data_IF_866972146189
#
_entry.id   IF_866972146189
#
_cell.length_a   1.000
_cell.length_b   1.000
_cell.length_c   1.000
_cell.angle_alpha   90.00
_cell.angle_beta   90.00
_cell.angle_gamma   90.00
#
_symmetry.space_group_name_H-M   'P 1'
#
loop_
_entity.id
_entity.type
_entity.pdbx_description
1 polymer ?
#
# COMPACT_ATOMS: atom_id res chain seq x y z
N UNK A 1 -6.11 24.43 9.81
CA UNK A 1 -5.87 23.03 10.72
C UNK A 1 -7.27 22.31 10.63
N UNK A 2 -6.23 20.75 10.33
CA UNK A 2 -7.80 20.21 9.50
C UNK A 2 -8.31 19.40 11.27
N UNK A 3 -9.66 19.39 10.96
CA UNK A 3 -10.43 19.26 11.93
C UNK A 3 -10.19 17.28 12.30
N UNK A 4 -9.21 16.84 13.43
CA UNK A 4 -9.90 15.32 14.06
C UNK A 4 -10.61 14.40 12.91
N UNK A 5 -10.74 13.75 12.64
CA UNK A 5 -11.79 13.05 12.34
C UNK A 5 -12.28 11.97 14.19
N UNK A 6 -13.35 11.76 13.81
CA UNK A 6 -13.90 11.19 15.34
C UNK A 6 -13.39 9.21 15.25
N UNK A 7 -12.88 8.71 16.24
CA UNK A 7 -12.54 7.63 15.90
C UNK A 7 -13.40 6.63 15.43
N UNK A 8 -14.83 6.48 15.26
CA UNK A 8 -15.89 6.36 14.46
C UNK A 8 -15.96 6.33 12.91
N UNK A 9 -15.11 7.28 12.27
CA UNK A 9 -15.01 7.75 11.19
C UNK A 9 -13.82 7.52 10.70
N UNK A 10 -12.84 7.46 11.21
CA UNK A 10 -11.79 6.56 11.30
C UNK A 10 -11.71 4.88 11.65
N UNK A 11 -12.06 4.71 11.81
CA UNK A 11 -12.34 3.21 11.63
C UNK A 11 -13.56 2.43 10.91
N UNK A 12 -14.43 3.37 10.46
CA UNK A 12 -15.58 3.27 9.47
C UNK A 12 -14.57 3.08 7.97
N UNK A 13 -13.83 4.42 8.01
CA UNK A 13 -12.88 4.64 6.88
C UNK A 13 -12.43 3.59 6.39
N UNK A 14 -11.26 2.96 7.48
CA UNK A 14 -10.21 1.88 7.44
C UNK A 14 -11.11 0.52 6.83
N UNK A 15 -12.74 0.57 7.92
CA UNK A 15 -13.45 -1.18 7.79
C UNK A 15 -13.96 -0.95 5.89
N UNK A 16 -13.78 0.16 5.04
CA UNK A 16 -14.65 0.35 3.82
C UNK A 16 -13.12 0.02 2.85
N UNK A 17 -11.91 -0.11 3.13
CA UNK A 17 -10.68 -0.69 2.63
C UNK A 17 -10.85 -2.00 1.89
N UNK A 18 -10.61 -3.03 1.17
CA UNK A 18 -10.12 -4.01 0.64
C UNK A 18 -9.01 -4.30 1.56
N UNK A 19 -9.47 -5.79 2.32
CA UNK A 19 -8.24 -6.53 3.26
C UNK A 19 -6.89 -6.69 2.33
N UNK A 20 -6.99 -6.98 1.17
CA UNK A 20 -5.53 -7.46 0.20
C UNK A 20 -4.74 -8.37 0.86
N UNK A 21 -3.88 -8.86 0.02
CA UNK A 21 -2.99 -9.70 0.26
C UNK A 21 -1.61 -9.36 0.50
N UNK A 22 -0.51 -10.09 1.05
CA UNK A 22 0.64 -9.70 1.35
C UNK A 22 1.56 -9.39 -0.08
N UNK A 23 1.53 -9.93 -1.24
CA UNK A 23 1.85 -9.27 -2.22
C UNK A 23 1.32 -8.28 -2.80
N UNK A 24 0.26 -7.89 -2.05
CA UNK A 24 -0.56 -6.03 -2.45
C UNK A 24 0.06 -5.27 -1.61
N UNK A 25 1.26 -5.52 -0.70
CA UNK A 25 1.95 -4.61 0.07
C UNK A 25 2.14 -2.97 -0.45
N UNK A 26 1.52 -2.75 -1.55
CA UNK A 26 1.81 -1.29 -2.37
C UNK A 26 0.49 -1.15 -2.46
N UNK A 27 -0.48 -1.58 -2.59
CA UNK A 27 -2.05 -0.69 -3.00
C UNK A 27 -2.35 -0.15 -1.48
N UNK A 28 -4.14 0.23 -1.68
CA UNK A 28 -5.15 1.09 -0.54
C UNK A 28 -5.50 0.02 0.04
N UNK A 29 -5.15 -0.65 0.47
CA UNK A 29 -5.51 -1.86 1.36
C UNK A 29 -4.86 -2.09 3.08
N UNK A 30 -6.08 -2.88 3.31
CA UNK A 30 -5.24 -3.14 5.20
C UNK A 30 -3.93 -3.41 5.36
N UNK A 31 -3.51 -4.92 4.31
CA UNK A 31 -2.51 -5.38 4.09
C UNK A 31 -1.05 -4.58 4.19
N UNK A 32 -1.28 -3.42 3.25
CA UNK A 32 -0.37 -2.27 3.08
C UNK A 32 -0.29 -1.58 4.26
N UNK A 33 -1.35 -1.05 5.31
CA UNK A 33 -1.63 -0.52 6.68
C UNK A 33 -0.91 -1.19 7.26
N UNK A 34 -1.09 -2.09 7.79
CA UNK A 34 -0.60 -3.18 8.90
C UNK A 34 0.96 -3.39 8.83
N UNK A 35 1.69 -3.44 7.46
CA UNK A 35 3.01 -3.45 7.41
C UNK A 35 3.54 -1.69 8.13
N UNK A 36 2.51 -0.83 7.50
CA UNK A 36 3.38 0.38 7.64
C UNK A 36 2.86 1.13 9.57
N UNK A 37 1.86 -0.05 9.86
CA UNK A 37 1.58 0.16 11.56
C UNK A 37 2.92 -0.41 12.46
N UNK A 38 3.17 -1.11 11.87
CA UNK A 38 4.71 -1.90 12.65
C UNK A 38 5.57 -0.53 12.39
N UNK A 39 5.56 -0.68 11.23
CA UNK A 39 6.85 0.45 11.55
C UNK A 39 6.94 1.80 11.69
N UNK A 40 5.48 2.30 11.89
CA UNK A 40 5.57 3.40 12.71
C UNK A 40 6.57 3.72 14.10
N UNK A 41 6.47 2.08 15.05
CA UNK A 41 7.76 1.92 16.17
C UNK A 41 9.36 2.18 15.73
N UNK A 42 9.61 2.17 14.07
CA UNK A 42 11.05 2.67 14.08
C UNK A 42 10.81 4.12 13.66
N UNK A 43 10.19 4.74 12.44
CA UNK A 43 10.11 6.09 12.15
C UNK A 43 8.84 6.63 12.21
N UNK A 44 8.28 7.22 13.05
CA UNK A 44 6.98 7.74 13.20
C UNK A 44 6.31 9.17 12.50
N UNK A 45 7.56 9.54 12.08
CA UNK A 45 7.06 10.77 11.05
C UNK A 45 7.52 10.66 9.69
N UNK A 46 7.62 9.30 9.11
CA UNK A 46 7.59 8.85 8.25
C UNK A 46 6.37 8.09 7.92
N UNK A 47 6.25 7.19 8.63
CA UNK A 47 5.46 6.00 8.69
C UNK A 47 3.76 6.18 9.02
N UNK A 48 3.26 7.04 10.32
CA UNK A 48 2.10 7.36 10.81
C UNK A 48 1.59 7.78 9.43
N UNK A 49 1.65 8.87 8.74
CA UNK A 49 1.23 9.53 7.38
C UNK A 49 0.35 8.11 6.16
N UNK A 50 0.99 7.04 6.54
CA UNK A 50 0.47 6.11 5.69
C UNK A 50 -0.46 5.02 6.31
N UNK A 51 -0.48 4.91 7.16
CA UNK A 51 -1.57 4.34 8.02
C UNK A 51 -3.35 4.66 8.10
N UNK A 52 -3.12 6.53 7.85
CA UNK A 52 -4.75 6.95 7.72
C UNK A 52 -5.30 6.65 6.25
N UNK A 53 -6.56 7.46 6.51
CA UNK A 53 -7.29 7.53 5.24
C UNK A 53 -7.02 8.17 3.90
N UNK A 54 -5.87 8.68 4.09
CA UNK A 54 -5.28 9.07 3.01
C UNK A 54 -4.20 7.86 2.12
N UNK A 55 -3.48 7.28 3.05
CA UNK A 55 -2.71 6.20 2.42
C UNK A 55 -1.23 6.99 2.49
N UNK A 56 -1.24 8.60 2.66
CA UNK A 56 -0.04 9.24 2.32
C UNK A 56 0.69 9.20 1.44
N UNK A 57 0.55 9.00 0.02
CA UNK A 57 0.53 8.40 -0.69
C UNK A 57 1.31 7.13 -0.98
N UNK A 58 1.44 6.12 -0.32
CA UNK A 58 2.34 5.01 -0.03
C UNK A 58 1.28 4.06 -0.03
N UNK A 59 0.36 3.94 0.64
CA UNK A 59 -0.89 2.71 0.60
C UNK A 59 -1.83 3.59 -0.15
N UNK A 60 -1.47 3.70 -1.51
CA UNK A 60 -2.67 4.16 -2.57
C UNK A 60 -2.57 3.57 -3.95
N UNK A 61 -3.37 3.21 -4.55
CA UNK A 61 -3.25 2.20 -5.63
C UNK A 61 -2.98 2.92 -6.47
N UNK A 62 -1.78 2.02 -7.16
CA UNK A 62 -0.87 2.40 -8.38
C UNK A 62 -1.32 1.26 -9.52
N UNK A 63 -0.92 1.67 -11.00
CA UNK A 63 -0.29 0.93 -12.05
C UNK A 63 1.00 0.03 -11.49
N UNK A 64 0.76 -0.84 -10.56
CA UNK A 64 2.04 -1.28 -10.02
C UNK A 64 2.91 -1.98 -11.44
N UNK A 65 2.39 -2.77 -12.42
CA UNK A 65 3.28 -2.98 -13.56
C UNK A 65 3.62 -2.15 -13.92
N UNK A 66 3.57 -0.99 -14.40
CA UNK A 66 3.73 0.61 -15.43
C UNK A 66 4.89 0.94 -13.63
N UNK A 67 4.80 1.19 -12.86
CA UNK A 67 5.58 1.31 -12.19
C UNK A 67 6.86 0.88 -11.25
N UNK A 68 6.63 -0.03 -11.19
CA UNK A 68 7.85 -1.17 -10.38
C UNK A 68 8.35 -2.38 -11.89
N UNK A 69 7.37 -2.41 -12.75
CA UNK A 69 7.81 -3.56 -13.55
C UNK A 69 8.29 -3.01 -15.26
N UNK A 70 8.06 -1.94 -15.39
CA UNK A 70 8.42 -1.21 -16.78
C UNK A 70 10.04 -2.09 -17.62
N UNK A 71 10.57 -1.69 -16.78
CA UNK A 71 11.81 -2.01 -17.14
C UNK A 71 12.28 -3.71 -16.81
N UNK A 72 11.46 -4.68 -16.61
CA UNK A 72 11.47 -6.02 -16.29
C UNK A 72 11.45 -6.43 -17.83
N UNK A 73 11.06 -6.18 -19.33
CA UNK A 73 11.41 -6.54 -20.22
C UNK A 73 12.91 -6.67 -20.52
N UNK A 74 13.25 -5.23 -20.62
CA UNK A 74 14.91 -4.55 -20.87
C UNK A 74 15.86 -5.33 -19.70
N UNK A 75 16.00 -5.28 -18.64
CA UNK A 75 16.29 -5.97 -17.42
C UNK A 75 16.69 -7.80 -17.50
N UNK A 76 15.33 -7.79 -17.20
CA UNK A 76 15.37 -9.43 -17.07
C UNK A 76 14.39 -10.72 -18.64
N UNK A 77 14.16 -9.60 -19.62
CA UNK A 77 13.85 -10.13 -21.08
C UNK A 77 12.74 -10.57 -21.02
N UNK A 78 11.75 -10.49 -19.65
CA UNK A 78 10.09 -10.83 -19.75
C UNK A 78 9.87 -9.61 -18.38
N UNK A 79 8.40 -9.53 -18.74
CA UNK A 79 7.59 -8.72 -17.87
C UNK A 79 7.07 -10.05 -17.06
N UNK A 80 7.42 -11.41 -17.12
CA UNK A 80 6.91 -12.29 -16.44
C UNK A 80 8.29 -13.08 -15.47
N UNK A 81 9.16 -12.20 -15.39
CA UNK A 81 10.47 -12.91 -14.59
C UNK A 81 10.29 -13.71 -13.61
N UNK A 82 9.37 -12.64 -12.79
CA UNK A 82 9.12 -13.65 -11.20
C UNK A 82 7.71 -14.00 -10.98
N UNK A 83 6.71 -14.21 -11.93
CA UNK A 83 5.24 -14.35 -11.63
C UNK A 83 5.71 -16.08 -12.07
N UNK A 84 4.71 -16.86 -11.51
CA UNK A 84 4.85 -18.21 -11.27
C UNK A 84 3.74 -18.13 -12.69
N UNK A 85 4.77 -19.56 -13.82
CA UNK A 85 4.01 -19.82 -14.96
C UNK A 85 2.58 -20.56 -14.83
N UNK A 86 1.63 -20.06 -15.55
CA UNK A 86 0.54 -20.48 -15.36
C UNK A 86 -1.03 -19.84 -14.53
N UNK A 87 -0.43 -18.47 -14.21
CA UNK A 87 -1.59 -17.72 -14.10
C UNK A 87 -1.47 -16.34 -14.27
#
# INVERSE_FOLDING_TARGET
>A
MKTPKSDVECIATLLAKPFGTFDETWGDNIVCRLVHVVLTQVRPEVHCPHVGPTGGMKCVDIDYSQEYLADDLALFGSNDAFRCSGK
#
